data_IF_694550383164
#
_entry.id   IF_694550383164
#
_cell.length_a   1.000
_cell.length_b   1.000
_cell.length_c   1.000
_cell.angle_alpha   90.00
_cell.angle_beta   90.00
_cell.angle_gamma   90.00
#
_symmetry.space_group_name_H-M   'P 1'
#
loop_
_entity.id
_entity.type
_entity.pdbx_description
1 polymer ?
#
# COMPACT_ATOMS: atom_id res chain seq x y z
N UNK A 1 6.15 -14.61 -6.28
CA UNK A 1 7.39 -14.24 -7.57
C UNK A 1 8.06 -13.38 -6.50
N UNK A 2 9.24 -13.05 -6.85
CA UNK A 2 10.23 -12.01 -5.86
C UNK A 2 8.79 -10.47 -6.99
N UNK A 3 9.02 -10.18 -5.64
CA UNK A 3 8.11 -8.49 -5.83
C UNK A 3 8.96 -7.92 -6.75
N UNK A 4 8.64 -7.58 -8.07
CA UNK A 4 10.07 -6.44 -8.86
C UNK A 4 8.97 -5.10 -8.46
N UNK A 5 10.11 -4.50 -8.18
CA UNK A 5 10.04 -2.79 -8.00
C UNK A 5 9.41 -1.92 -9.23
N UNK A 6 8.67 -2.77 -10.51
CA UNK A 6 8.35 -2.08 -11.59
C UNK A 6 6.32 -2.25 -11.47
N UNK A 7 6.16 -3.23 -10.68
CA UNK A 7 3.96 -3.31 -10.47
C UNK A 7 4.28 -1.98 -10.30
N UNK A 8 3.38 -1.52 -11.23
CA UNK A 8 2.84 0.37 -10.90
C UNK A 8 1.40 0.05 -9.66
N UNK A 9 1.36 -0.80 -8.90
CA UNK A 9 0.27 -0.91 -7.92
C UNK A 9 1.28 -0.89 -6.63
N UNK A 10 2.23 -1.12 -6.46
CA UNK A 10 3.52 -0.71 -5.49
C UNK A 10 3.80 0.43 -5.69
N UNK A 11 4.31 0.92 -6.82
CA UNK A 11 4.85 2.12 -7.39
C UNK A 11 3.63 3.33 -7.02
N UNK A 12 2.53 3.31 -7.30
CA UNK A 12 1.31 3.92 -6.65
C UNK A 12 1.19 3.88 -5.51
N UNK A 13 1.27 3.15 -4.93
CA UNK A 13 1.27 2.93 -2.81
C UNK A 13 2.56 3.62 -2.59
N UNK A 14 3.78 3.29 -2.91
CA UNK A 14 5.31 4.09 -2.70
C UNK A 14 4.66 5.64 -2.61
N UNK A 15 4.44 6.04 -3.63
CA UNK A 15 4.06 7.66 -4.07
C UNK A 15 3.29 7.98 -3.39
N UNK A 16 2.02 7.24 -3.11
CA UNK A 16 0.87 8.10 -2.03
C UNK A 16 1.32 8.06 -0.97
N UNK A 17 2.04 7.70 -0.30
CA UNK A 17 2.84 7.03 1.36
C UNK A 17 3.33 8.15 1.16
N UNK A 18 4.65 8.67 0.67
CA UNK A 18 5.57 9.64 0.71
C UNK A 18 4.71 11.17 0.06
N UNK A 19 3.97 11.31 -0.86
CA UNK A 19 3.09 12.38 -0.93
C UNK A 19 2.48 12.59 0.53
N UNK A 20 1.51 11.54 1.11
CA UNK A 20 1.68 12.04 2.62
C UNK A 20 1.98 12.59 3.75
N UNK A 21 3.40 12.14 3.40
CA UNK A 21 4.43 11.93 4.73
C UNK A 21 5.19 13.64 4.39
N UNK A 22 5.14 14.30 3.22
CA UNK A 22 5.52 15.33 2.44
C UNK A 22 4.36 16.14 2.53
N UNK A 23 2.93 15.99 2.48
CA UNK A 23 2.06 16.78 3.15
C UNK A 23 1.69 16.95 4.61
N UNK A 24 1.92 16.05 5.30
CA UNK A 24 2.05 16.31 6.61
C UNK A 24 2.98 16.94 7.00
N UNK A 25 4.48 17.28 6.44
CA UNK A 25 5.67 17.68 6.86
C UNK A 25 5.43 19.24 6.30
N UNK A 26 4.33 19.77 5.95
CA UNK A 26 3.69 20.88 5.72
C UNK A 26 4.59 21.19 4.46
N UNK A 27 5.15 20.64 3.63
CA UNK A 27 5.94 20.73 2.14
C UNK A 27 4.91 20.86 1.04
N UNK A 28 4.70 22.05 0.78
CA UNK A 28 4.07 23.08 -0.43
C UNK A 28 4.04 21.79 -1.76
N UNK A 29 2.80 21.39 -1.90
CA UNK A 29 2.88 20.24 -3.11
C UNK A 29 1.49 20.79 -3.70
N UNK A 30 1.11 20.75 -5.40
CA UNK A 30 0.42 20.95 -6.05
C UNK A 30 -0.22 19.64 -6.29
N UNK A 31 -1.83 19.85 -5.94
CA UNK A 31 -3.03 19.03 -5.64
C UNK A 31 -2.93 18.34 -6.76
N UNK A 32 -3.04 19.17 -8.25
CA UNK A 32 -3.58 18.96 -9.24
C UNK A 32 -3.03 18.05 -10.02
N UNK A 33 -1.21 18.68 -9.71
CA UNK A 33 0.02 17.37 -10.64
C UNK A 33 0.16 16.37 -9.62
N UNK A 34 -0.45 16.23 -8.42
CA UNK A 34 0.15 15.00 -7.37
C UNK A 34 -1.16 13.94 -7.50
N UNK A 35 -2.88 14.69 -7.68
CA UNK A 35 -3.69 13.61 -8.30
C UNK A 35 -3.47 13.23 -9.78
N UNK A 36 -2.95 13.84 -10.79
CA UNK A 36 -2.51 13.60 -12.10
C UNK A 36 -1.57 12.47 -12.26
N UNK A 37 -0.53 12.45 -11.16
CA UNK A 37 0.54 11.27 -10.65
C UNK A 37 -0.01 10.09 -10.20
N UNK A 38 -1.07 10.22 -9.46
CA UNK A 38 -1.85 8.81 -8.86
C UNK A 38 -2.60 8.49 -9.92
N UNK A 39 -3.32 9.15 -10.68
CA UNK A 39 -4.14 8.87 -11.59
C UNK A 39 -3.22 7.95 -12.49
N UNK A 40 -2.32 8.30 -12.96
CA UNK A 40 -1.06 7.68 -13.99
C UNK A 40 -0.75 6.78 -13.64
N UNK A 41 -0.81 6.77 -12.46
CA UNK A 41 -0.34 4.67 -11.51
C UNK A 41 -1.46 4.41 -11.13
N UNK A 42 -2.81 4.76 -11.37
CA UNK A 42 -4.08 3.63 -11.11
C UNK A 42 -4.25 3.34 -12.46
N UNK A 43 -4.00 3.97 -13.81
CA UNK A 43 -4.18 3.61 -14.87
C UNK A 43 -3.37 2.31 -15.67
N UNK A 44 -2.11 2.55 -14.82
CA UNK A 44 -0.63 1.42 -14.92
C UNK A 44 -1.61 -0.01 -13.79
N UNK A 45 -2.37 -0.13 -13.26
CA UNK A 45 -2.86 -0.58 -12.83
C UNK A 45 -3.91 -1.52 -13.56
N UNK A 46 -3.65 -2.69 -13.68
CA UNK A 46 -4.82 -3.67 -14.33
C UNK A 46 -5.80 -3.45 -13.93
N UNK A 47 -7.16 -3.17 -14.46
CA UNK A 47 -8.37 -3.45 -14.56
C UNK A 47 -9.47 -4.53 -14.48
N UNK A 48 -10.15 -4.81 -13.61
CA UNK A 48 -10.89 -5.68 -13.58
C UNK A 48 -11.12 -6.40 -15.04
N UNK A 49 -11.70 -7.48 -15.74
CA UNK A 49 -11.93 -7.61 -16.71
C UNK A 49 -13.79 -7.09 -16.83
N UNK A 50 -13.63 -6.22 -18.08
CA UNK A 50 -15.22 -5.72 -18.33
C UNK A 50 -16.47 -6.63 -18.07
N UNK A 51 -15.90 -7.81 -18.35
CA UNK A 51 -17.29 -8.84 -18.32
C UNK A 51 -16.82 -9.62 -17.14
N UNK A 52 -15.49 -9.05 -16.44
CA UNK A 52 -15.39 -9.87 -14.94
C UNK A 52 -16.42 -9.27 -13.84
N UNK A 53 -16.27 -10.04 -12.90
CA UNK A 53 -17.68 -9.76 -11.72
C UNK A 53 -16.78 -8.53 -10.58
N UNK A 54 -15.63 -8.32 -10.77
CA UNK A 54 -15.03 -7.40 -9.98
C UNK A 54 -14.19 -6.53 -10.69
N UNK A 55 -13.99 -5.53 -10.30
CA UNK A 55 -13.70 -4.20 -10.88
C UNK A 55 -12.15 -3.93 -10.56
N UNK A 56 -11.41 -5.19 -10.24
CA UNK A 56 -9.99 -5.48 -10.15
C UNK A 56 -8.96 -4.60 -9.19
N UNK A 57 -7.56 -4.97 -9.15
CA UNK A 57 -6.80 -4.45 -8.76
C UNK A 57 -6.53 -2.70 -9.17
N UNK A 58 -6.90 -2.27 -9.62
CA UNK A 58 -6.92 -0.53 -9.92
C UNK A 58 -8.00 -0.71 -8.98
N UNK A 59 -8.86 -0.53 -8.92
CA UNK A 59 -10.16 0.19 -7.73
C UNK A 59 -10.50 0.17 -6.36
N UNK A 60 -9.22 -0.82 -6.41
CA UNK A 60 -8.41 -1.32 -4.45
C UNK A 60 -7.77 -0.11 -4.19
N UNK A 61 -6.86 -0.10 -5.72
CA UNK A 61 -5.64 1.13 -5.13
C UNK A 61 -6.85 2.15 -4.99
N UNK A 62 -7.61 2.43 -5.85
CA UNK A 62 -8.31 4.15 -5.89
C UNK A 62 -9.16 4.39 -4.48
N UNK A 63 -9.43 3.25 -4.45
CA UNK A 63 -10.63 3.36 -3.00
C UNK A 63 -9.70 3.91 -1.79
N UNK A 64 -8.18 3.17 -1.39
CA UNK A 64 -7.11 3.42 -0.59
C UNK A 64 -6.40 4.67 -0.59
N UNK A 65 -6.38 5.44 -1.97
CA UNK A 65 -5.69 6.93 -2.43
C UNK A 65 -6.88 7.41 -1.68
N UNK A 66 -8.08 7.66 -2.50
CA UNK A 66 -9.14 8.69 -1.93
C UNK A 66 -9.14 8.44 -0.44
N UNK A 67 -9.40 7.29 0.30
CA UNK A 67 -9.52 7.09 1.97
C UNK A 67 -8.21 8.16 2.62
N UNK A 68 -6.84 7.86 2.02
CA UNK A 68 -5.80 7.94 2.54
C UNK A 68 -5.50 9.32 2.65
N UNK A 69 -5.93 10.32 1.37
CA UNK A 69 -6.25 11.75 1.48
C UNK A 69 -7.56 12.43 2.03
N UNK A 70 -8.51 11.46 1.71
CA UNK A 70 -9.91 12.08 2.46
C UNK A 70 -9.55 12.08 4.33
N UNK A 71 -9.24 11.37 4.80
CA UNK A 71 -9.74 10.57 6.08
C UNK A 71 -7.88 11.12 6.71
N UNK A 72 -7.30 11.01 6.19
CA UNK A 72 -6.04 11.52 6.45
C UNK A 72 -4.80 12.35 6.42
N UNK A 73 -5.42 13.31 6.08
CA UNK A 73 -4.65 14.30 5.41
C UNK A 73 -5.07 15.88 5.36
N UNK A 74 -4.23 16.75 5.35
CA UNK A 74 -4.41 18.19 5.54
C UNK A 74 -5.44 18.70 4.18
N UNK A 75 -5.34 17.89 2.95
CA UNK A 75 -6.19 17.66 1.36
C UNK A 75 -7.36 17.04 1.80
N UNK A 76 -7.78 16.66 2.96
CA UNK A 76 -9.36 16.53 2.86
C UNK A 76 -10.60 17.13 2.28
N UNK A 77 -10.69 18.42 2.23
CA UNK A 77 -11.61 18.80 1.77
C UNK A 77 -11.63 18.96 0.33
N UNK A 78 -10.10 19.50 -0.13
CA UNK A 78 -10.28 19.51 -1.74
C UNK A 78 -10.14 18.03 -2.55
N UNK A 79 -9.30 17.42 -1.72
CA UNK A 79 -9.41 15.85 -2.48
C UNK A 79 -10.90 15.64 -2.50
N UNK A 80 -12.33 15.54 -1.29
CA UNK A 80 -13.35 14.93 -1.30
C UNK A 80 -13.93 15.42 -2.61
N UNK A 81 -13.60 16.83 -3.16
CA UNK A 81 -14.63 17.09 -3.93
C UNK A 81 -14.08 16.77 -5.57
N UNK A 82 -12.46 16.22 -5.85
CA UNK A 82 -12.20 15.48 -6.82
C UNK A 82 -11.52 14.64 -6.68
N UNK A 83 -12.31 13.13 -6.11
CA UNK A 83 -11.84 12.05 -5.59
C UNK A 83 -11.41 11.80 -7.04
N UNK A 84 -10.50 10.04 -7.00
CA UNK A 84 -10.47 9.50 -7.92
C UNK A 84 -11.31 8.53 -8.51
N UNK A 85 -11.52 8.04 -7.26
CA UNK A 85 -12.92 6.96 -7.86
C UNK A 85 -13.91 8.07 -8.55
N UNK A 86 -14.47 9.13 -8.18
CA UNK A 86 -15.54 9.82 -9.00
C UNK A 86 -14.92 10.37 -10.29
N UNK A 87 -13.67 10.57 -10.29
CA UNK A 87 -13.38 10.80 -11.70
C UNK A 87 -13.05 9.31 -12.72
N UNK A 88 -12.56 8.39 -12.10
CA UNK A 88 -12.02 7.38 -13.33
C UNK A 88 -13.74 6.03 -13.67
N UNK A 89 -14.48 6.28 -11.90
CA UNK A 89 -15.40 5.32 -12.07
C UNK A 89 -16.85 6.15 -12.11
N UNK A 90 -16.89 7.35 -11.61
CA UNK A 90 -18.61 8.18 -11.58
C UNK A 90 -19.14 7.64 -10.44
N UNK A 91 -18.26 6.80 -9.57
CA UNK A 91 -18.74 6.78 -8.34
C UNK A 91 -18.56 7.14 -6.99
N UNK A 92 -18.88 7.54 -5.82
CA UNK A 92 -18.71 7.87 -4.59
C UNK A 92 -19.01 7.23 -3.61
N UNK A 93 -19.15 6.03 -3.53
CA UNK A 93 -19.34 5.10 -2.61
C UNK A 93 -18.55 3.51 -2.21
N UNK A 94 -16.94 4.13 -2.59
CA UNK A 94 -15.98 3.79 -2.44
C UNK A 94 -15.96 2.76 -0.91
N UNK A 95 -16.76 2.91 0.14
CA UNK A 95 -16.65 2.51 1.70
C UNK A 95 -17.25 1.66 1.73
N UNK A 96 -18.32 1.58 0.75
CA UNK A 96 -19.46 -0.14 0.81
C UNK A 96 -18.66 -0.73 0.00
N UNK A 97 -18.45 -0.06 -1.77
CA UNK A 97 -18.35 -0.59 -3.03
C UNK A 97 -16.76 -1.29 -2.70
N UNK A 98 -16.12 -1.01 -2.51
CA UNK A 98 -14.96 -2.08 -1.82
C UNK A 98 -15.04 -2.69 -1.44
N UNK A 99 -15.78 -2.93 -0.25
CA UNK A 99 -16.02 -4.65 0.36
C UNK A 99 -17.12 -5.75 -0.02
N UNK A 100 -17.68 -4.80 -1.03
CA UNK A 100 -18.58 -5.92 -2.39
C UNK A 100 -17.97 -6.24 -3.40
N UNK A 101 -16.76 -5.52 -3.61
CA UNK A 101 -15.62 -6.08 -4.76
C UNK A 101 -15.06 -7.04 -4.09
N UNK A 102 -14.35 -6.74 -3.08
CA UNK A 102 -13.18 -7.94 -2.16
C UNK A 102 -14.24 -9.09 -2.03
N UNK A 103 -15.28 -9.09 -1.79
CA UNK A 103 -15.86 -10.18 -1.84
C UNK A 103 -16.13 -11.29 -3.09
N UNK A 104 -16.38 -10.40 -4.35
CA UNK A 104 -16.09 -10.49 -5.36
C UNK A 104 -15.03 -11.66 -5.84
N UNK A 105 -13.10 -10.39 -5.93
CA UNK A 105 -12.25 -11.23 -5.78
C UNK A 105 -11.81 -12.36 -4.93
N UNK A 106 -12.68 -12.44 -3.87
CA UNK A 106 -12.88 -13.58 -3.06
C UNK A 106 -13.48 -15.19 -3.71
N UNK A 107 -14.24 -14.51 -4.47
CA UNK A 107 -15.28 -15.64 -5.35
C UNK A 107 -14.22 -16.25 -6.42
N UNK A 108 -13.39 -15.38 -6.78
CA UNK A 108 -12.67 -15.52 -8.34
C UNK A 108 -11.12 -16.63 -7.73
N UNK A 109 -11.27 -17.44 -8.90
CA UNK A 109 -9.80 -18.59 -8.53
C UNK A 109 -9.15 -18.33 -8.58
N UNK A 110 -8.54 -16.96 -8.43
CA UNK A 110 -7.03 -16.30 -8.95
C UNK A 110 -7.22 -15.65 -7.56
N UNK A 111 -6.15 -15.60 -6.59
CA UNK A 111 -5.47 -14.96 -5.78
C UNK A 111 -5.27 -13.31 -5.76
N UNK A 112 -4.83 -13.07 -7.22
CA UNK A 112 -4.13 -11.81 -7.82
C UNK A 112 -4.64 -10.18 -7.29
N UNK A 113 -6.52 -11.09 -7.60
CA UNK A 113 -6.95 -9.12 -7.69
C UNK A 113 -6.93 -9.21 -6.01
N UNK A 114 -7.40 -10.69 -4.82
CA UNK A 114 -7.86 -10.42 -3.97
C UNK A 114 -6.57 -9.91 -2.99
N UNK A 115 -5.49 -10.24 -3.07
CA UNK A 115 -4.06 -9.65 -2.67
C UNK A 115 -4.11 -8.09 -2.42
N UNK A 116 -4.23 -7.45 -3.72
CA UNK A 116 -4.47 -5.87 -3.64
C UNK A 116 -5.68 -5.51 -3.19
N UNK A 117 -7.13 -5.92 -2.49
CA UNK A 117 -7.69 -5.90 -1.77
C UNK A 117 -7.22 -5.59 -0.33
N UNK A 118 -6.01 -6.92 0.13
CA UNK A 118 -5.63 -7.27 1.10
C UNK A 118 -4.79 -6.22 1.58
N UNK A 119 -3.98 -6.14 0.65
CA UNK A 119 -2.67 -4.89 0.77
C UNK A 119 -3.31 -3.67 1.51
N UNK A 120 -4.53 -3.29 0.76
CA UNK A 120 -4.79 -1.37 0.52
C UNK A 120 -5.36 -2.03 2.16
N UNK A 121 -5.90 -2.85 2.62
CA UNK A 121 -6.41 -3.16 3.57
C UNK A 121 -5.50 -3.17 4.93
N UNK A 122 -4.30 -3.76 4.45
CA UNK A 122 -3.10 -4.01 5.94
C UNK A 122 -2.57 -2.50 5.51
N UNK A 123 -2.44 -1.64 4.46
CA UNK A 123 -2.35 -0.50 4.56
C UNK A 123 -3.20 0.98 5.04
N UNK A 124 -4.30 0.15 5.83
CA UNK A 124 -4.79 1.12 6.91
C UNK A 124 -6.48 1.49 6.26
N UNK A 125 -6.72 0.83 4.94
CA UNK A 125 -7.68 1.01 4.29
C UNK A 125 -9.19 0.53 5.25
N UNK A 126 -10.31 1.09 5.71
CA UNK A 126 -11.09 0.91 6.65
C UNK A 126 -12.59 0.63 5.80
N UNK A 127 -12.93 1.93 4.81
CA UNK A 127 -14.01 1.50 4.03
C UNK A 127 -14.98 1.51 5.25
N UNK A 128 -16.51 0.85 5.14
CA UNK A 128 -17.53 0.98 5.87
C UNK A 128 -17.01 -0.09 7.45
N UNK A 129 -16.56 -0.61 7.12
CA UNK A 129 -16.13 -1.46 8.27
C UNK A 129 -15.64 -0.67 9.24
N UNK A 130 -14.80 0.48 9.14
CA UNK A 130 -13.97 1.24 10.10
C UNK A 130 -14.85 0.95 11.89
N UNK A 131 -15.98 1.17 11.82
CA UNK A 131 -16.39 0.82 13.04
C UNK A 131 -17.23 -0.25 13.36
N UNK A 132 -16.56 -1.56 12.98
CA UNK A 132 -16.44 -2.80 12.56
C UNK A 132 -15.33 -3.62 12.90
N UNK A 133 -14.45 -3.64 13.98
CA UNK A 133 -12.88 -4.02 13.77
C UNK A 133 -12.71 -5.46 14.17
N UNK A 134 -13.83 -5.94 14.69
CA UNK A 134 -13.81 -7.48 14.70
C UNK A 134 -14.23 -8.24 13.46
N UNK A 135 -15.28 -7.52 12.17
CA UNK A 135 -15.70 -7.96 11.55
C UNK A 135 -14.13 -7.84 10.36
N UNK A 136 -13.66 -6.42 10.59
CA UNK A 136 -12.36 -6.44 9.81
C UNK A 136 -11.23 -7.17 9.92
N UNK A 137 -10.99 -7.63 11.37
CA UNK A 137 -9.89 -8.89 11.84
C UNK A 137 -10.51 -10.26 10.99
N UNK A 138 -11.36 -10.48 11.30
CA UNK A 138 -11.90 -11.74 10.74
C UNK A 138 -11.55 -12.00 9.26
N UNK A 139 -12.19 -10.97 8.55
CA UNK A 139 -11.64 -10.93 7.18
C UNK A 139 -10.20 -11.00 6.94
N UNK A 140 -9.73 -10.30 7.39
CA UNK A 140 -7.83 -10.16 7.42
C UNK A 140 -7.66 -11.35 7.60
N UNK A 141 -8.04 -12.08 8.64
CA UNK A 141 -7.09 -13.66 9.13
C UNK A 141 -7.80 -14.94 7.90
N UNK A 142 -8.95 -14.78 7.91
CA UNK A 142 -8.97 -15.48 6.32
C UNK A 142 -8.63 -14.94 4.77
N UNK A 143 -8.09 -13.90 4.72
CA UNK A 143 -7.90 -13.89 3.62
C UNK A 143 -6.29 -13.47 3.36
N UNK A 144 -5.43 -13.80 4.88
CA UNK A 144 -4.04 -14.01 4.70
C UNK A 144 -3.50 -15.20 4.42
N UNK A 145 -4.51 -16.21 4.58
CA UNK A 145 -3.92 -17.31 4.31
C UNK A 145 -4.44 -17.56 2.97
N UNK A 146 -5.61 -17.28 2.33
CA UNK A 146 -5.21 -17.22 0.99
C UNK A 146 -4.20 -16.97 -0.03
N UNK A 147 -4.41 -15.25 0.27
CA UNK A 147 -2.92 -14.75 -0.36
C UNK A 147 -1.29 -15.23 -0.32
N UNK A 148 -1.17 -15.98 1.26
CA UNK A 148 -0.21 -16.41 0.96
C UNK A 148 0.43 -17.94 0.18
N UNK A 149 -1.12 -18.44 0.49
CA UNK A 149 -0.76 -19.37 -0.63
C UNK A 149 -0.98 -19.13 -2.10
N UNK A 150 -1.39 -18.53 -2.69
CA UNK A 150 -1.36 -18.00 -4.07
C UNK A 150 -0.04 -17.57 -4.19
N UNK A 151 1.07 -16.75 -3.53
CA UNK A 151 2.43 -16.49 -3.20
C UNK A 151 3.45 -17.84 -3.62
N UNK A 152 2.70 -18.72 -3.09
CA UNK A 152 3.64 -20.15 -2.63
C UNK A 152 3.64 -21.30 -3.95
N UNK A 153 2.38 -21.14 -4.57
CA UNK A 153 2.27 -22.42 -5.37
C UNK A 153 3.08 -21.58 -6.97
N UNK A 154 3.77 -22.58 -7.50
CA UNK A 154 4.42 -22.93 -8.48
C UNK A 154 3.69 -23.81 -9.36
N UNK A 155 3.35 -22.54 -10.69
CA UNK A 155 2.78 -22.96 -11.80
C UNK A 155 1.98 -22.23 -12.04
N UNK A 156 0.84 -21.42 -11.59
CA UNK A 156 -0.62 -20.47 -12.32
C UNK A 156 0.07 -19.15 -12.68
N UNK A 157 1.27 -19.00 -13.64
CA UNK A 157 1.17 -17.82 -14.37
C UNK A 157 0.39 -17.94 -15.71
N UNK A 158 -0.97 -17.68 -15.69
CA UNK A 158 -1.37 -17.08 -16.46
C UNK A 158 -0.08 -16.78 -17.45
N UNK A 159 -0.26 -17.20 -19.16
CA UNK A 159 1.19 -16.62 -20.21
C UNK A 159 0.69 -15.22 -19.93
N UNK A 160 2.00 -13.89 -20.01
CA UNK A 160 1.74 -13.08 -20.41
C UNK A 160 3.08 -13.31 -21.19
N UNK A 161 3.35 -13.69 -22.52
CA UNK A 161 4.50 -14.04 -23.05
C UNK A 161 5.34 -12.55 -23.08
N UNK A 162 6.33 -12.44 -22.57
CA UNK A 162 7.30 -11.17 -22.18
C UNK A 162 8.59 -11.78 -22.56
N UNK A 163 8.97 -11.71 -23.83
CA UNK A 163 10.67 -11.74 -24.25
C UNK A 163 11.73 -11.47 -23.00
N UNK A 164 12.93 -12.61 -22.91
CA UNK A 164 13.47 -12.23 -21.88
C UNK A 164 14.90 -11.51 -22.00
N UNK A 165 14.84 -9.91 -21.61
CA UNK A 165 15.67 -9.48 -21.65
C UNK A 165 16.37 -9.38 -20.63
N UNK A 166 18.12 -9.89 -20.82
CA UNK A 166 19.05 -10.27 -20.22
C UNK A 166 19.18 -8.71 -19.00
N UNK A 167 18.92 -9.23 -17.76
CA UNK A 167 18.99 -8.06 -16.35
C UNK A 167 20.47 -8.19 -15.87
N UNK A 168 21.17 -6.71 -16.47
CA UNK A 168 22.23 -5.70 -16.38
C UNK A 168 22.37 -5.67 -14.71
N UNK A 169 23.14 -6.96 -13.67
CA UNK A 169 23.41 -6.50 -11.93
C UNK A 169 24.20 -5.50 -11.51
N UNK A 170 23.69 -4.53 -11.07
CA UNK A 170 24.04 -3.91 -10.42
C UNK A 170 23.66 -3.47 -8.45
N UNK A 171 24.69 -3.11 -8.24
CA UNK A 171 24.69 -3.36 -6.46
C UNK A 171 24.83 -2.27 -5.76
N UNK A 172 23.45 -2.13 -4.63
CA UNK A 172 22.84 -1.41 -4.35
C UNK A 172 22.46 -1.52 -3.40
N UNK A 173 22.19 -2.47 -2.33
CA UNK A 173 21.75 -3.48 -1.29
C UNK A 173 23.09 -2.81 0.12
N UNK A 174 23.75 -2.97 -0.47
CA UNK A 174 24.99 -3.15 0.85
C UNK A 174 25.12 -1.56 2.34
N UNK A 175 24.88 -0.31 0.90
CA UNK A 175 24.47 0.68 1.82
C UNK A 175 23.93 0.99 2.95
N UNK A 176 22.64 1.00 2.44
CA UNK A 176 21.35 0.67 3.57
C UNK A 176 21.66 0.14 5.04
N UNK A 177 22.12 -1.22 4.44
CA UNK A 177 22.34 -2.25 5.66
C UNK A 177 23.19 -1.61 6.55
N UNK A 178 24.40 -0.84 5.99
CA UNK A 178 25.63 -0.66 6.54
C UNK A 178 24.93 0.59 8.32
N UNK A 179 23.91 1.18 7.74
CA UNK A 179 23.99 2.46 8.64
C UNK A 179 22.60 1.84 9.86
N UNK A 180 21.79 1.01 9.61
CA UNK A 180 21.29 0.29 10.40
C UNK A 180 21.63 -0.36 11.31
N UNK A 181 22.55 -1.16 11.08
CA UNK A 181 24.09 -1.87 11.70
C UNK A 181 25.02 -0.52 12.71
N UNK A 182 25.14 0.33 12.45
CA UNK A 182 26.08 0.92 13.23
C UNK A 182 25.07 2.19 14.30
N UNK A 183 24.09 2.25 13.93
CA UNK A 183 22.72 2.89 14.53
C UNK A 183 22.52 2.21 15.74
N UNK A 184 22.25 1.04 15.65
CA UNK A 184 21.90 -0.50 16.50
C UNK A 184 22.99 -0.07 17.42
N UNK A 185 24.25 -0.76 16.98
CA UNK A 185 25.48 -0.53 17.55
C UNK A 185 25.62 0.76 18.65
N UNK A 186 25.61 1.73 18.23
CA UNK A 186 25.55 3.45 19.24
C UNK A 186 24.60 3.46 20.01
N UNK A 187 23.23 3.06 19.55
CA UNK A 187 22.35 2.87 20.58
C UNK A 187 22.52 1.90 22.09
N UNK A 188 22.57 0.72 21.64
CA UNK A 188 23.39 -0.16 23.07
C UNK A 188 24.30 0.06 23.94
N UNK A 189 25.60 0.62 22.79
CA UNK A 189 26.79 1.38 23.73
C UNK A 189 26.41 2.17 24.79
N UNK A 190 25.52 3.22 24.28
CA UNK A 190 25.85 4.85 24.88
C UNK A 190 24.36 4.42 26.09
N UNK A 191 23.72 3.82 25.93
CA UNK A 191 22.60 3.18 26.80
C UNK A 191 23.18 2.94 28.64
N UNK A 192 23.98 2.11 28.46
CA UNK A 192 24.62 1.84 30.01
C UNK A 192 25.68 3.13 30.49
N UNK A 193 25.80 3.79 29.77
CA UNK A 193 27.54 4.72 29.66
C UNK A 193 26.10 5.66 30.70
N UNK A 194 25.47 6.23 29.66
CA UNK A 194 24.05 7.60 30.21
C UNK A 194 23.76 6.87 31.79
N UNK A 195 23.35 5.73 31.14
CA UNK A 195 22.74 5.73 33.05
C UNK A 195 23.59 5.39 33.98
N UNK A 196 24.80 4.98 33.90
CA UNK A 196 26.02 5.03 35.02
C UNK A 196 26.63 6.61 35.14
N UNK A 197 26.66 7.60 34.04
CA UNK A 197 26.98 8.97 34.58
C UNK A 197 25.42 9.52 35.52
N UNK A 198 24.41 9.48 35.26
CA UNK A 198 23.42 9.39 36.26
C UNK A 198 23.04 9.13 37.47
N UNK A 199 23.80 7.78 37.83
CA UNK A 199 23.89 7.46 38.89
C UNK A 199 24.87 7.83 39.75
N UNK A 200 26.17 7.68 38.92
CA UNK A 200 27.20 8.40 39.63
C UNK A 200 27.06 9.73 39.93
N UNK A 201 26.00 10.69 39.27
CA UNK A 201 25.76 12.30 39.83
C UNK A 201 24.83 12.31 40.82
N UNK A 202 24.20 11.47 41.12
CA UNK A 202 23.13 11.32 42.56
C UNK A 202 23.29 10.12 43.59
N UNK A 203 24.27 9.64 43.54
CA UNK A 203 24.93 8.82 44.49
C UNK A 203 26.20 9.42 45.07
N UNK A 204 26.71 9.82 44.50
CA UNK A 204 28.36 10.49 44.78
C UNK A 204 28.32 12.18 44.98
#
# INVERSE_FOLDING_TARGET
>A
MPISNTDPLYRGIDYALRLREAIERGETRDLQREQAALTNFALGVPAGDAAGPCRGARYAFVCWVDELFTCQSRWSDAWNRQKLESNLYGANDRASEFWRQAKLADALPTDETLAAYFLCVALGFRGELRHEPQALLAWVEKTRSRVARGEAAPGASSRSTRRPQRARRLPGSVRAQRFVTVATVATTCLLPLAAFAVVRRFLG
#
